data_IF_007847016412
#
_entry.id   IF_007847016412
#
_cell.length_a   1.000
_cell.length_b   1.000
_cell.length_c   1.000
_cell.angle_alpha   90.00
_cell.angle_beta   90.00
_cell.angle_gamma   90.00
#
_symmetry.space_group_name_H-M   'P 1'
#
loop_
_entity.id
_entity.type
_entity.pdbx_description
1 polymer ?
#
# COMPACT_ATOMS: atom_id res chain seq x y z
N UNK A 1 67.33 29.80 -10.11
CA UNK A 1 66.14 29.57 -9.56
C UNK A 1 65.33 29.26 -9.79
N UNK A 2 64.29 30.30 -11.27
CA UNK A 2 63.54 29.78 -11.42
C UNK A 2 62.82 28.73 -11.86
N UNK A 3 63.45 27.52 -11.65
CA UNK A 3 62.70 26.16 -12.39
C UNK A 3 62.31 25.60 -11.41
N UNK A 4 62.49 25.94 -10.37
CA UNK A 4 62.67 25.28 -9.47
C UNK A 4 60.87 25.43 -8.50
N UNK A 5 60.60 27.05 -8.74
CA UNK A 5 59.13 27.17 -8.76
C UNK A 5 58.20 26.52 -9.63
N UNK A 6 58.16 26.96 -11.06
CA UNK A 6 57.76 25.97 -11.88
C UNK A 6 57.40 24.44 -11.83
N UNK A 7 58.29 23.53 -11.03
CA UNK A 7 57.82 22.46 -10.65
C UNK A 7 57.16 22.15 -9.65
N UNK A 8 57.20 22.90 -8.51
CA UNK A 8 56.61 22.77 -7.40
C UNK A 8 55.09 23.51 -7.98
N UNK A 9 54.98 24.39 -8.52
CA UNK A 9 53.40 24.87 -9.74
C UNK A 9 52.82 23.95 -9.61
N UNK A 10 53.12 23.04 -10.80
CA UNK A 10 52.52 21.96 -11.46
C UNK A 10 52.56 20.71 -10.73
N UNK A 11 53.17 20.08 -9.56
CA UNK A 11 52.78 19.42 -8.82
C UNK A 11 51.74 19.47 -7.75
N UNK A 12 51.61 20.59 -7.39
CA UNK A 12 50.46 21.47 -6.70
C UNK A 12 49.14 21.23 -7.73
N UNK A 13 49.15 22.15 -8.56
CA UNK A 13 47.82 21.52 -9.40
C UNK A 13 47.31 20.48 -9.65
N UNK A 14 48.38 19.44 -10.00
CA UNK A 14 48.23 18.03 -10.08
C UNK A 14 47.61 16.96 -9.23
N UNK A 15 48.06 17.67 -7.40
CA UNK A 15 48.03 17.20 -6.26
C UNK A 15 45.94 17.35 -6.50
N UNK A 16 45.62 18.98 -6.45
CA UNK A 16 44.58 19.50 -6.53
C UNK A 16 43.59 18.81 -7.43
N UNK A 17 43.82 18.68 -9.02
CA UNK A 17 42.64 17.86 -9.53
C UNK A 17 42.50 16.74 -9.54
N UNK A 18 43.53 15.62 -8.78
CA UNK A 18 42.98 14.53 -8.12
C UNK A 18 42.14 14.20 -6.73
N UNK A 19 42.46 15.86 -5.87
CA UNK A 19 41.61 15.43 -4.88
C UNK A 19 40.33 15.98 -5.36
N UNK A 20 39.54 17.33 -6.22
CA UNK A 20 39.07 17.42 -7.22
C UNK A 20 37.81 16.42 -7.53
N UNK A 21 39.18 15.63 -8.75
CA UNK A 21 38.21 13.71 -8.91
C UNK A 21 37.74 13.14 -8.29
N UNK A 22 38.44 13.05 -6.90
CA UNK A 22 38.17 11.80 -6.06
C UNK A 22 36.60 12.22 -4.98
N UNK A 23 36.46 13.57 -4.91
CA UNK A 23 35.22 14.52 -4.53
C UNK A 23 34.34 14.35 -5.75
N UNK A 24 34.23 14.48 -6.73
CA UNK A 24 33.43 14.30 -7.74
C UNK A 24 32.92 12.77 -8.15
N UNK A 25 33.95 11.76 -7.68
CA UNK A 25 33.18 10.43 -7.76
C UNK A 25 32.75 10.18 -6.69
N UNK A 26 33.02 10.20 -5.42
CA UNK A 26 32.36 10.12 -4.14
C UNK A 26 30.96 10.81 -4.48
N UNK A 27 30.49 12.11 -4.86
CA UNK A 27 29.68 12.45 -4.67
C UNK A 27 28.37 12.40 -5.85
N UNK A 28 29.00 11.50 -6.90
CA UNK A 28 28.35 10.55 -7.85
C UNK A 28 27.95 9.69 -7.82
N UNK A 29 28.82 8.81 -6.60
CA UNK A 29 28.45 7.49 -6.24
C UNK A 29 27.23 7.68 -5.23
N UNK A 30 27.21 8.93 -4.43
CA UNK A 30 26.33 9.41 -3.22
C UNK A 30 25.00 9.61 -4.39
N UNK A 31 24.88 9.95 -5.16
CA UNK A 31 23.91 10.32 -5.90
C UNK A 31 23.53 9.23 -6.78
N UNK A 32 23.98 7.78 -6.93
CA UNK A 32 23.04 7.15 -7.47
C UNK A 32 22.16 5.87 -6.54
N UNK A 33 23.29 6.20 -5.29
CA UNK A 33 22.41 5.48 -3.73
C UNK A 33 21.64 6.08 -3.80
N UNK A 34 20.81 7.41 -3.59
CA UNK A 34 19.62 8.20 -3.44
C UNK A 34 18.25 7.59 -4.32
N UNK A 35 18.67 7.00 -5.06
CA UNK A 35 16.49 6.33 -5.88
C UNK A 35 16.92 4.74 -5.26
N UNK A 36 17.24 4.53 -3.77
CA UNK A 36 16.56 3.83 -3.28
C UNK A 36 14.72 4.18 -3.37
N UNK A 37 14.04 3.90 -3.98
CA UNK A 37 12.81 3.90 -3.78
C UNK A 37 12.26 2.82 -2.67
N UNK A 38 11.79 3.89 -1.76
CA UNK A 38 11.29 2.63 -0.79
C UNK A 38 10.06 1.73 -1.52
N UNK A 39 10.04 1.02 -1.59
CA UNK A 39 9.66 -0.30 -1.86
C UNK A 39 7.76 -0.39 -1.90
N UNK A 40 6.54 0.67 -2.48
CA UNK A 40 5.59 0.63 -1.94
C UNK A 40 4.84 -0.58 -1.68
N UNK A 41 4.20 -1.19 -0.55
CA UNK A 41 3.34 -2.40 0.00
C UNK A 41 2.31 -2.19 -0.80
N UNK A 42 2.22 -3.94 -1.88
CA UNK A 42 0.50 -3.50 -2.52
C UNK A 42 0.62 -4.49 -1.93
N UNK A 43 -1.09 -4.73 -2.00
CA UNK A 43 -1.58 -6.11 -1.43
C UNK A 43 -2.40 -6.24 -2.90
N UNK A 44 -2.90 -7.34 -3.62
CA UNK A 44 -3.87 -7.67 -4.04
C UNK A 44 -4.93 -8.97 -4.06
N UNK A 45 -6.00 -8.62 -3.62
CA UNK A 45 -7.07 -9.71 -3.43
C UNK A 45 -8.02 -9.74 -4.39
N UNK A 46 -8.32 -11.48 -4.47
CA UNK A 46 -9.13 -11.66 -5.58
C UNK A 46 -10.84 -11.96 -4.41
N UNK A 47 -11.57 -11.30 -4.83
CA UNK A 47 -12.77 -11.54 -3.62
C UNK A 47 -14.00 -11.99 -3.90
N UNK A 48 -14.70 -13.18 -3.47
CA UNK A 48 -15.81 -13.43 -3.44
C UNK A 48 -16.91 -12.53 -2.20
N UNK A 49 -17.82 -12.13 -2.59
CA UNK A 49 -18.56 -11.18 -2.20
C UNK A 49 -20.23 -11.99 -2.02
N UNK A 50 -20.55 -11.94 -0.71
CA UNK A 50 -21.91 -12.53 -0.18
C UNK A 50 -22.52 -11.69 0.68
N UNK A 51 -24.24 -11.52 -0.34
CA UNK A 51 -25.14 -10.85 0.80
C UNK A 51 -25.60 -11.67 2.02
N UNK A 52 -25.44 -11.35 3.20
CA UNK A 52 -25.89 -12.76 4.44
C UNK A 52 -26.99 -11.98 4.60
N UNK A 53 -27.83 -10.68 4.60
CA UNK A 53 -29.14 -10.20 5.25
C UNK A 53 -29.34 -9.03 4.54
N UNK A 54 -30.56 -8.69 3.94
CA UNK A 54 -30.66 -7.34 3.70
C UNK A 54 -31.99 -6.40 4.55
N UNK A 55 -32.05 -5.42 4.78
CA UNK A 55 -33.01 -4.79 4.72
C UNK A 55 -33.33 -3.50 3.83
N UNK A 56 -34.77 -3.65 2.96
CA UNK A 56 -34.70 -2.55 2.62
C UNK A 56 -35.66 -1.17 3.16
N UNK A 57 -35.13 -0.18 3.21
CA UNK A 57 -35.85 1.00 3.37
C UNK A 57 -37.39 2.04 2.79
N UNK A 58 -37.78 2.15 3.23
CA UNK A 58 -38.86 2.64 2.66
C UNK A 58 -38.84 3.81 2.08
N UNK A 59 -37.87 4.44 2.32
CA UNK A 59 -37.49 5.49 1.51
C UNK A 59 -36.47 5.37 0.06
N UNK A 60 -36.17 3.88 -0.45
CA UNK A 60 -35.27 3.12 -1.37
C UNK A 60 -34.57 3.32 -1.09
N UNK A 61 -33.53 3.44 0.36
CA UNK A 61 -32.52 2.61 0.30
C UNK A 61 -32.07 1.13 1.37
N UNK A 62 -31.17 0.84 1.81
CA UNK A 62 -30.81 -0.24 1.92
C UNK A 62 -29.60 -0.57 3.27
N UNK A 63 -29.36 -1.28 3.96
CA UNK A 63 -29.45 -1.97 5.13
C UNK A 63 -28.40 -3.37 4.46
N UNK A 64 -26.97 -3.44 4.17
CA UNK A 64 -26.89 -4.99 3.89
C UNK A 64 -25.63 -5.71 4.66
N UNK A 65 -25.59 -6.91 5.26
CA UNK A 65 -24.17 -7.16 6.27
C UNK A 65 -23.73 -8.12 4.56
N UNK A 66 -22.77 -8.13 4.14
CA UNK A 66 -21.93 -9.00 3.22
C UNK A 66 -21.08 -9.03 3.71
N UNK A 67 -20.33 -10.27 3.44
CA UNK A 67 -18.78 -11.02 3.41
C UNK A 67 -17.85 -10.62 2.19
N UNK A 68 -16.82 -10.91 2.28
CA UNK A 68 -15.96 -10.42 1.65
C UNK A 68 -14.97 -11.50 1.55
N UNK A 69 -14.29 -12.47 0.70
CA UNK A 69 -13.20 -13.46 0.88
C UNK A 69 -12.74 -14.19 -0.22
N UNK A 70 -11.29 -14.33 -0.12
CA UNK A 70 -10.45 -14.85 -1.11
C UNK A 70 -9.07 -14.61 -0.72
N UNK A 71 -8.55 -15.10 -1.37
CA UNK A 71 -6.98 -15.02 -1.72
C UNK A 71 -6.51 -13.96 -1.77
N UNK A 72 -5.46 -13.44 -1.23
CA UNK A 72 -4.55 -12.61 -1.48
C UNK A 72 -2.94 -12.44 -1.99
N UNK A 73 -2.02 -11.85 -2.74
CA UNK A 73 -0.59 -11.69 -2.72
C UNK A 73 -0.55 -10.07 -2.51
N UNK A 74 0.86 -10.18 -2.25
CA UNK A 74 1.70 -8.88 -2.25
C UNK A 74 2.98 -8.63 -2.86
N UNK A 75 3.28 -7.44 -3.19
CA UNK A 75 4.78 -7.27 -3.50
C UNK A 75 6.25 -7.86 -3.05
N UNK A 76 5.86 -8.78 -1.60
CA UNK A 76 7.05 -8.95 -1.41
C UNK A 76 7.06 -10.80 -1.31
N UNK A 77 6.03 -11.05 -2.23
CA UNK A 77 5.59 -12.45 -2.39
C UNK A 77 5.15 -13.24 -1.29
N UNK A 78 4.22 -12.40 -0.29
CA UNK A 78 3.55 -13.04 0.62
C UNK A 78 2.19 -13.49 -0.02
N UNK A 79 1.31 -14.32 0.26
CA UNK A 79 0.53 -14.45 -0.22
C UNK A 79 -0.49 -15.24 1.25
N UNK A 80 -1.83 -15.33 0.82
CA UNK A 80 -2.93 -15.60 2.04
C UNK A 80 -4.39 -15.59 1.58
N UNK A 81 -5.13 -15.54 2.75
CA UNK A 81 -6.51 -15.54 2.59
C UNK A 81 -6.86 -14.44 3.21
N UNK A 82 -8.11 -13.63 3.01
CA UNK A 82 -8.43 -12.61 4.12
C UNK A 82 -9.86 -13.14 3.81
N UNK A 83 -10.89 -12.61 4.73
CA UNK A 83 -12.17 -12.37 5.19
C UNK A 83 -12.80 -11.44 5.74
N UNK A 84 -13.71 -10.82 5.32
CA UNK A 84 -14.20 -9.30 5.53
C UNK A 84 -15.75 -9.34 5.91
N UNK A 85 -15.98 -9.04 7.27
CA UNK A 85 -17.32 -8.88 7.39
C UNK A 85 -18.48 -8.02 7.62
N UNK A 86 -19.03 -7.14 7.27
CA UNK A 86 -19.74 -6.12 7.96
C UNK A 86 -20.65 -5.20 7.30
N UNK A 87 -21.42 -4.02 7.75
CA UNK A 87 -22.47 -3.21 7.23
C UNK A 87 -22.25 -2.41 6.20
N UNK A 88 -23.52 -2.75 5.12
CA UNK A 88 -22.90 -1.60 4.13
C UNK A 88 -24.66 -1.07 4.07
N UNK A 89 -24.26 0.58 4.08
CA UNK A 89 -25.58 1.40 3.92
C UNK A 89 -25.46 1.63 2.66
N UNK A 90 -27.10 1.94 1.79
CA UNK A 90 -27.46 2.38 0.12
C UNK A 90 -27.84 3.38 1.30
N UNK A 91 -28.30 4.67 1.48
CA UNK A 91 -29.12 6.01 0.91
C UNK A 91 -29.93 5.80 -0.09
N UNK A 92 -31.00 7.05 0.13
CA UNK A 92 -32.27 6.91 -1.20
C UNK A 92 -31.37 7.52 -2.60
N UNK A 93 -30.43 8.10 -2.21
CA UNK A 93 -29.42 8.91 -3.21
C UNK A 93 -28.78 8.10 -3.85
N UNK A 94 -28.56 6.55 -3.62
CA UNK A 94 -27.79 5.85 -3.83
C UNK A 94 -26.54 5.72 -3.50
N UNK A 95 -25.83 6.54 -2.34
CA UNK A 95 -24.54 7.11 -1.44
C UNK A 95 -24.39 5.36 -0.58
N UNK A 96 -22.94 5.03 -0.76
CA UNK A 96 -22.46 3.74 0.11
C UNK A 96 -21.49 4.38 0.86
N UNK A 97 -21.74 3.66 2.00
CA UNK A 97 -21.58 3.67 3.44
C UNK A 97 -20.90 1.97 3.64
N UNK A 98 -19.37 2.38 3.52
CA UNK A 98 -19.11 0.45 3.65
C UNK A 98 -18.49 0.48 4.84
N UNK A 99 -18.56 -0.18 5.69
CA UNK A 99 -17.33 -0.57 7.15
C UNK A 99 -17.42 -2.16 7.23
N UNK A 100 -16.23 -2.57 7.09
CA UNK A 100 -16.28 -3.91 7.31
C UNK A 100 -14.57 -4.48 7.72
N UNK A 101 -14.69 -5.22 8.85
CA UNK A 101 -13.74 -5.63 9.74
C UNK A 101 -13.60 -7.12 8.94
N UNK A 102 -11.93 -7.10 9.08
CA UNK A 102 -11.38 -8.65 7.96
C UNK A 102 -10.36 -8.92 8.93
N UNK A 103 -10.23 -10.76 8.94
CA UNK A 103 -8.79 -11.18 9.16
C UNK A 103 -8.45 -12.04 8.17
N UNK A 104 -7.27 -11.46 8.56
CA UNK A 104 -6.38 -12.04 7.56
C UNK A 104 -4.99 -13.23 8.08
N UNK A 105 -4.71 -14.03 7.15
CA UNK A 105 -3.29 -14.87 7.54
C UNK A 105 -2.44 -14.93 6.05
N UNK A 106 -1.19 -15.14 6.54
CA UNK A 106 -0.40 -15.21 4.88
C UNK A 106 0.45 -16.77 5.16
N UNK A 107 0.93 -16.90 4.04
CA UNK A 107 1.50 -18.22 4.05
C UNK A 107 2.54 -18.68 5.40
N UNK A 108 3.13 -17.84 6.42
CA UNK A 108 3.69 -17.98 7.29
C UNK A 108 3.39 -18.21 8.25
N UNK A 109 2.05 -17.99 8.75
CA UNK A 109 0.51 -17.95 9.75
C UNK A 109 0.65 -16.79 10.08
N UNK A 110 1.67 -15.79 9.93
CA UNK A 110 1.44 -13.83 10.57
C UNK A 110 -0.09 -13.74 10.31
N UNK A 111 -1.21 -12.89 11.30
CA UNK A 111 -2.15 -12.69 11.49
C UNK A 111 -2.15 -11.04 11.06
N UNK A 112 -3.38 -10.41 10.52
CA UNK A 112 -3.47 -9.30 10.48
C UNK A 112 -5.04 -8.82 10.50
N UNK A 113 -5.27 -8.03 11.15
CA UNK A 113 -7.13 -6.99 11.18
C UNK A 113 -6.93 -6.27 10.75
N UNK A 114 -7.79 -5.71 9.38
CA UNK A 114 -8.09 -4.46 8.68
C UNK A 114 -9.46 -3.99 8.99
N UNK A 115 -9.99 -2.56 8.98
CA UNK A 115 -10.76 -2.25 8.63
C UNK A 115 -11.17 -1.16 7.60
N UNK A 116 -11.86 -1.65 6.94
CA UNK A 116 -12.05 -1.10 5.34
C UNK A 116 -13.20 -0.10 5.52
N UNK A 117 -12.64 0.96 4.93
CA UNK A 117 -14.18 1.91 5.18
C UNK A 117 -14.11 2.78 4.03
N UNK A 118 -15.82 3.30 3.02
CA UNK A 118 -15.33 3.31 2.05
C UNK A 118 -16.87 4.45 1.91
N UNK A 119 -17.07 5.08 1.37
CA UNK A 119 -18.07 6.14 0.92
C UNK A 119 -17.79 6.79 -0.38
N UNK A 120 -18.76 6.09 -1.73
CA UNK A 120 -19.25 6.11 -3.15
C UNK A 120 -20.39 5.92 -3.37
N UNK A 121 -20.15 6.41 -4.77
CA UNK A 121 -21.89 6.64 -4.88
C UNK A 121 -22.22 5.04 -5.93
N UNK A 122 -21.00 4.06 -6.10
CA UNK A 122 -20.77 3.09 -7.08
C UNK A 122 -20.68 1.84 -5.94
N UNK A 123 -20.68 0.18 -5.92
CA UNK A 123 -20.39 -0.48 -5.50
C UNK A 123 -18.83 -0.68 -5.60
N UNK A 124 -18.57 -0.31 -7.36
CA UNK A 124 -16.65 0.04 -6.93
C UNK A 124 -16.36 1.54 -6.57
N UNK A 125 -15.03 1.30 -6.25
CA UNK A 125 -14.18 2.78 -6.01
C UNK A 125 -13.45 2.70 -4.93
N UNK A 126 -12.66 3.85 -4.34
CA UNK A 126 -11.47 3.75 -3.44
C UNK A 126 -11.99 3.62 -2.43
N UNK A 127 -11.27 3.55 -1.00
CA UNK A 127 -11.40 3.96 0.36
C UNK A 127 -10.15 3.87 1.07
N UNK A 128 -10.46 3.22 2.61
CA UNK A 128 -9.42 3.31 3.14
C UNK A 128 -9.01 1.71 4.21
N UNK A 129 -7.78 1.62 4.26
CA UNK A 129 -8.11 0.30 4.32
C UNK A 129 -7.10 0.67 5.87
N UNK A 130 -7.41 0.28 7.71
CA UNK A 130 -6.44 0.75 8.68
C UNK A 130 -6.35 -0.65 9.38
N UNK A 131 -5.04 -0.68 9.08
CA UNK A 131 -4.15 -2.35 10.55
C UNK A 131 -4.73 -1.70 11.67
N UNK A 132 -5.96 -2.54 12.30
CA UNK A 132 -6.05 -2.51 13.60
C UNK A 132 -5.09 -3.44 14.58
N UNK A 133 -4.46 -4.52 13.75
CA UNK A 133 -4.01 -5.74 14.76
C UNK A 133 -2.84 -6.26 13.76
N UNK A 134 -2.19 -7.06 14.18
CA UNK A 134 -1.17 -7.95 13.42
C UNK A 134 -0.08 -8.75 14.28
N UNK A 135 0.28 -10.23 13.75
CA UNK A 135 1.32 -10.42 14.34
C UNK A 135 2.69 -10.51 13.50
N UNK A 136 3.55 -10.79 13.45
CA UNK A 136 5.28 -10.85 12.60
C UNK A 136 5.11 -9.68 12.18
N UNK A 137 5.60 -9.96 10.53
CA UNK A 137 5.78 -8.70 10.15
C UNK A 137 4.71 -7.80 10.16
N UNK A 138 3.67 -7.90 10.25
CA UNK A 138 2.39 -6.97 10.50
C UNK A 138 2.56 -6.03 11.68
N UNK A 139 3.82 -6.40 12.70
CA UNK A 139 2.92 -5.45 13.77
C UNK A 139 3.80 -3.64 13.54
N UNK A 140 4.16 -3.81 12.08
CA UNK A 140 5.02 -2.34 11.74
C UNK A 140 3.85 -1.93 10.97
N UNK A 141 2.79 -2.63 11.09
CA UNK A 141 1.43 -1.97 9.81
C UNK A 141 0.15 -1.21 11.10
N UNK A 142 0.49 -1.98 12.25
CA UNK A 142 -0.25 -1.54 13.37
C UNK A 142 -0.92 0.42 13.47
N UNK A 143 -1.97 0.74 13.14
CA UNK A 143 -2.83 2.06 13.03
C UNK A 143 -2.33 2.95 11.52
N UNK A 144 -1.94 2.03 10.63
CA UNK A 144 -1.22 2.29 9.27
C UNK A 144 -2.64 2.89 8.69
N UNK A 145 -2.55 3.30 7.83
CA UNK A 145 -3.53 4.01 6.91
C UNK A 145 -3.19 3.45 5.50
N UNK A 146 -3.71 3.16 4.71
CA UNK A 146 -3.93 2.39 3.40
C UNK A 146 -4.67 2.84 2.45
N UNK A 147 -4.51 3.09 1.58
CA UNK A 147 -5.59 3.32 0.54
C UNK A 147 -6.06 1.98 -0.43
N UNK A 148 -7.20 1.95 -0.82
CA UNK A 148 -7.59 0.75 -1.72
C UNK A 148 -8.22 1.28 -2.95
N UNK A 149 -8.51 0.33 -3.65
CA UNK A 149 -9.26 0.74 -5.12
C UNK A 149 -10.03 -0.83 -5.07
N UNK A 150 -11.29 -1.12 -5.11
CA UNK A 150 -12.04 -2.02 -5.83
C UNK A 150 -12.87 -1.87 -7.01
N UNK A 151 -12.64 -3.49 -7.57
CA UNK A 151 -13.89 -3.19 -9.33
C UNK A 151 -14.63 -4.54 -9.23
N UNK A 152 -15.55 -4.77 -9.81
CA UNK A 152 -16.11 -5.86 -9.65
C UNK A 152 -16.09 -6.25 -11.16
N UNK A 153 -16.08 -7.76 -11.51
CA UNK A 153 -16.32 -8.10 -12.68
C UNK A 153 -17.92 -8.83 -12.61
N UNK A 154 -18.61 -9.15 -11.85
CA UNK A 154 -19.98 -8.86 -11.47
C UNK A 154 -20.33 -8.89 -10.27
N UNK A 155 -21.80 -8.88 -9.55
CA UNK A 155 -22.02 -8.81 -8.27
C UNK A 155 -21.10 -9.58 -7.50
N UNK A 156 -20.84 -10.86 -7.66
CA UNK A 156 -20.04 -11.86 -6.66
C UNK A 156 -18.81 -11.88 -6.68
N UNK A 157 -18.22 -11.15 -7.56
CA UNK A 157 -16.40 -11.69 -8.12
C UNK A 157 -16.08 -10.23 -8.31
N UNK A 158 -14.86 -9.83 -7.24
CA UNK A 158 -13.92 -8.35 -7.42
C UNK A 158 -13.14 -8.40 -7.04
N UNK A 159 -12.00 -7.79 -7.46
CA UNK A 159 -10.72 -6.95 -7.37
C UNK A 159 -10.06 -6.34 -6.85
N UNK A 160 -9.39 -6.36 -5.80
CA UNK A 160 -9.17 -5.24 -4.85
C UNK A 160 -7.65 -5.16 -4.56
N UNK A 161 -7.00 -3.51 -5.07
CA UNK A 161 -5.75 -3.65 -4.59
C UNK A 161 -5.19 -2.30 -4.00
N UNK A 162 -4.44 -2.84 -2.52
CA UNK A 162 -4.42 -1.83 -1.41
C UNK A 162 -3.09 -1.22 -1.74
N UNK A 163 -2.64 0.01 -1.49
CA UNK A 163 -1.35 0.61 -1.44
C UNK A 163 -1.11 1.22 0.02
N UNK A 164 0.15 0.68 0.61
CA UNK A 164 0.33 1.59 1.57
C UNK A 164 1.68 2.50 1.53
N UNK A 165 1.70 3.90 1.63
CA UNK A 165 2.97 4.49 1.71
C UNK A 165 3.49 4.94 2.86
N UNK A 166 4.60 4.52 3.11
CA UNK A 166 5.45 4.73 4.38
C UNK A 166 5.74 5.44 4.77
#
# INVERSE_FOLDING_TARGET
MWMRFYLLRKNVSFQVNKIIMKFFLITFIILLFSNLNAEEFCLKWSITVKVLDKIDFIDGGSFRVNTAEGSWEDTKGFYGYLKCIGPIIIDNKKNLNLNLMCDGYDNNNDRFQINLKRNSVEDAGIGKAIYMSGTGRYLNFINKECTYAVNYLNPKVGFYKQICKD
#
